data_IF_609203208821
#
_entry.id   IF_609203208821
#
_cell.length_a   1.000
_cell.length_b   1.000
_cell.length_c   1.000
_cell.angle_alpha   90.00
_cell.angle_beta   90.00
_cell.angle_gamma   90.00
#
_symmetry.space_group_name_H-M   'P 1'
#
loop_
_entity.id
_entity.type
_entity.pdbx_description
1 polymer ?
#
# COMPACT_ATOMS: atom_id res chain seq x y z
N UNK A 1 -29.04 2.23 33.70
CA UNK A 1 -28.55 1.57 32.66
C UNK A 1 -26.99 1.53 31.96
N UNK A 2 -26.26 0.61 32.49
CA UNK A 2 -24.86 0.12 32.27
C UNK A 2 -24.39 0.25 30.93
N UNK A 3 -24.07 1.21 30.36
CA UNK A 3 -23.65 0.56 29.35
C UNK A 3 -22.89 -0.38 29.07
N UNK A 4 -22.94 -1.40 28.70
CA UNK A 4 -21.73 -2.64 28.10
C UNK A 4 -20.85 -2.21 27.08
N UNK A 5 -19.88 -1.85 27.77
CA UNK A 5 -18.82 -1.73 26.58
C UNK A 5 -17.63 -2.48 26.19
N UNK A 6 -17.61 -2.71 25.30
CA UNK A 6 -16.94 -4.15 24.80
C UNK A 6 -15.77 -3.38 24.55
N UNK A 7 -14.59 -3.71 24.70
CA UNK A 7 -13.57 -3.85 24.12
C UNK A 7 -13.25 -3.94 22.54
N UNK A 8 -12.75 -2.52 22.19
CA UNK A 8 -12.21 -2.43 20.95
C UNK A 8 -11.48 -3.73 20.05
N UNK A 9 -10.46 -4.24 20.96
CA UNK A 9 -9.70 -5.57 20.90
C UNK A 9 -10.83 -6.65 20.59
N UNK A 10 -11.60 -7.16 21.73
CA UNK A 10 -12.49 -8.59 21.79
C UNK A 10 -13.55 -8.19 20.84
N UNK A 11 -13.72 -6.93 20.52
CA UNK A 11 -14.84 -6.83 19.33
C UNK A 11 -14.29 -7.49 17.94
N UNK A 12 -12.92 -6.58 17.81
CA UNK A 12 -12.25 -7.10 16.49
C UNK A 12 -11.67 -8.24 16.28
N UNK A 13 -11.61 -8.89 17.29
CA UNK A 13 -10.95 -10.31 17.36
C UNK A 13 -12.25 -11.50 17.29
N UNK A 14 -13.60 -11.13 17.62
CA UNK A 14 -15.03 -11.62 17.32
C UNK A 14 -15.18 -11.43 16.04
N UNK A 15 -14.80 -9.93 14.97
CA UNK A 15 -15.35 -9.92 13.78
C UNK A 15 -14.32 -10.69 12.59
N UNK A 16 -13.10 -10.75 13.55
CA UNK A 16 -12.05 -11.47 12.18
C UNK A 16 -12.37 -12.84 12.18
N UNK A 17 -12.67 -13.55 13.35
CA UNK A 17 -12.54 -15.30 13.77
C UNK A 17 -13.81 -15.60 12.47
N UNK A 18 -14.52 -14.40 11.80
CA UNK A 18 -14.95 -15.00 10.69
C UNK A 18 -14.21 -15.23 9.44
N UNK A 19 -14.26 -16.21 8.44
CA UNK A 19 -13.32 -16.39 7.72
C UNK A 19 -13.54 -15.33 6.59
N UNK A 20 -15.04 -15.20 6.04
CA UNK A 20 -14.81 -14.06 4.40
C UNK A 20 -14.67 -12.85 5.42
N UNK A 21 -14.97 -12.30 6.45
CA UNK A 21 -14.32 -10.65 7.00
C UNK A 21 -13.10 -11.07 7.04
N UNK A 22 -12.71 -11.96 7.76
CA UNK A 22 -10.73 -12.29 7.82
C UNK A 22 -10.31 -12.22 6.08
N UNK A 23 -10.60 -12.64 5.30
CA UNK A 23 -10.25 -12.92 4.10
C UNK A 23 -10.42 -11.47 3.29
N UNK A 24 -11.66 -10.31 3.54
CA UNK A 24 -11.60 -9.22 3.28
C UNK A 24 -10.66 -8.61 3.57
N UNK A 25 -10.37 -8.54 5.05
CA UNK A 25 -9.41 -7.68 5.81
C UNK A 25 -8.07 -7.81 5.59
N UNK A 26 -7.57 -9.10 5.60
CA UNK A 26 -6.23 -9.41 4.79
C UNK A 26 -6.33 -9.00 3.18
N UNK A 27 -6.63 -8.85 2.66
CA UNK A 27 -6.79 -8.81 1.07
C UNK A 27 -6.85 -7.08 1.39
N UNK A 28 -7.37 -6.18 2.05
CA UNK A 28 -7.41 -4.60 2.12
C UNK A 28 -5.85 -4.69 2.82
N UNK A 29 -5.13 -5.14 3.78
CA UNK A 29 -4.43 -5.07 4.19
C UNK A 29 -2.76 -5.54 3.53
N UNK A 30 -3.27 -6.79 2.92
CA UNK A 30 -1.98 -6.59 1.66
C UNK A 30 -2.09 -5.61 0.23
N UNK A 31 -2.99 -4.69 -0.19
CA UNK A 31 -3.16 -3.55 -0.88
C UNK A 31 -2.47 -2.40 -0.10
N UNK A 32 -2.75 -2.09 1.17
CA UNK A 32 -2.16 -1.21 2.02
C UNK A 32 -0.42 -1.20 2.09
N UNK A 33 -0.19 -2.50 2.59
CA UNK A 33 1.49 -2.42 2.38
C UNK A 33 2.20 -2.25 1.39
N UNK A 34 1.61 -2.86 0.17
CA UNK A 34 1.96 -2.27 -1.30
C UNK A 34 2.02 -0.53 -1.51
N UNK A 35 0.94 0.00 -0.91
CA UNK A 35 0.94 1.03 -1.08
C UNK A 35 1.91 2.02 0.03
N UNK A 36 2.36 1.56 1.26
CA UNK A 36 3.21 1.99 2.15
C UNK A 36 4.30 2.18 1.29
N UNK A 37 4.86 1.18 0.96
CA UNK A 37 5.88 0.11 0.53
C UNK A 37 6.65 1.08 -0.59
N UNK A 38 6.01 1.87 -1.61
CA UNK A 38 6.06 2.54 -2.58
C UNK A 38 6.19 4.29 -2.24
N UNK A 39 5.23 4.38 -0.79
CA UNK A 39 5.71 5.53 -0.58
C UNK A 39 6.75 5.08 0.56
N UNK A 40 7.09 4.55 1.06
CA UNK A 40 8.63 4.36 1.87
C UNK A 40 9.54 4.64 0.92
N UNK A 41 9.66 3.81 -0.15
CA UNK A 41 10.72 4.14 -1.51
C UNK A 41 11.11 5.72 -2.09
N UNK A 42 10.15 6.02 -1.87
CA UNK A 42 9.67 7.76 -2.81
C UNK A 42 10.21 8.45 -1.70
N UNK A 43 9.31 8.03 -0.60
CA UNK A 43 10.05 8.83 0.95
C UNK A 43 11.63 9.27 1.18
N UNK A 44 12.07 7.54 1.12
CA UNK A 44 13.97 7.20 1.08
C UNK A 44 14.63 8.10 0.61
N UNK A 45 14.00 8.57 -1.02
CA UNK A 45 14.98 9.25 -2.12
C UNK A 45 14.70 10.99 -2.26
N UNK A 46 13.68 11.02 -0.96
CA UNK A 46 13.61 12.42 -0.81
C UNK A 46 12.37 12.81 -1.91
N UNK A 47 11.67 12.24 -2.96
CA UNK A 47 11.05 12.53 -3.95
C UNK A 47 9.23 12.76 -4.19
N UNK A 48 8.50 13.72 -4.54
CA UNK A 48 7.71 14.19 -4.69
C UNK A 48 6.89 13.06 -5.61
N UNK A 49 5.59 12.67 -5.57
CA UNK A 49 4.86 11.53 -6.82
C UNK A 49 5.15 12.23 -8.19
N UNK A 50 5.19 13.62 -8.41
CA UNK A 50 4.98 14.31 -10.07
C UNK A 50 7.09 14.06 -10.27
N UNK A 51 7.48 14.02 -9.02
CA UNK A 51 8.89 14.05 -9.75
C UNK A 51 9.47 12.72 -9.86
N UNK A 52 8.81 11.47 -9.26
CA UNK A 52 8.96 10.22 -9.83
C UNK A 52 8.13 10.26 -11.10
N UNK A 53 6.99 10.85 -11.20
CA UNK A 53 6.50 10.84 -12.72
C UNK A 53 7.73 11.34 -13.63
N UNK A 54 7.86 12.52 -13.57
CA UNK A 54 9.52 13.04 -14.52
C UNK A 54 10.12 11.88 -14.76
N UNK A 55 10.79 10.98 -13.63
CA UNK A 55 11.75 10.23 -13.60
C UNK A 55 11.39 9.22 -14.82
N UNK A 56 9.99 8.92 -14.80
CA UNK A 56 9.47 7.60 -15.00
C UNK A 56 9.03 8.05 -16.57
N UNK A 57 9.05 9.19 -16.82
CA UNK A 57 8.64 9.75 -18.22
C UNK A 57 7.01 9.66 -18.32
N UNK A 58 6.93 9.67 -17.21
CA UNK A 58 4.86 9.36 -17.88
C UNK A 58 4.14 10.91 -16.68
N UNK A 59 2.58 10.55 -17.24
CA UNK A 59 2.18 11.75 -16.50
C UNK A 59 1.85 11.83 -15.08
N UNK A 60 1.76 12.89 -14.13
CA UNK A 60 0.93 13.30 -12.98
C UNK A 60 0.07 12.03 -12.13
N UNK A 61 -0.96 12.09 -13.56
CA UNK A 61 -1.95 11.44 -13.61
C UNK A 61 -2.03 10.00 -13.36
N UNK A 62 -0.89 9.55 -14.09
CA UNK A 62 -0.27 8.16 -14.24
C UNK A 62 0.46 7.43 -12.80
N UNK A 63 0.89 8.19 -12.31
CA UNK A 63 1.94 8.07 -11.31
C UNK A 63 0.76 7.90 -9.87
N UNK A 64 -0.45 9.22 -10.22
CA UNK A 64 -0.87 9.07 -8.92
C UNK A 64 -1.89 7.54 -9.05
N UNK A 65 -2.45 7.16 -9.89
CA UNK A 65 -3.19 6.56 -10.26
C UNK A 65 -2.73 4.93 -9.95
N UNK A 66 -1.22 4.81 -10.25
CA UNK A 66 -0.55 3.50 -9.91
C UNK A 66 -0.27 3.42 -8.06
N UNK A 67 -0.09 5.09 -7.17
CA UNK A 67 0.33 5.27 -6.22
C UNK A 67 -1.10 4.92 -5.54
N UNK A 68 -2.02 5.10 -5.92
CA UNK A 68 -4.13 4.99 -5.66
C UNK A 68 -3.99 3.21 -5.83
N UNK A 69 -3.94 2.61 -6.54
CA UNK A 69 -3.70 1.13 -6.62
C UNK A 69 -2.81 0.13 -7.46
N UNK A 70 -2.08 0.46 -6.18
CA UNK A 70 -0.59 -0.10 -6.19
C UNK A 70 -0.25 -1.65 -6.28
N UNK A 71 -1.70 -1.72 -5.27
CA UNK A 71 -1.99 -3.83 -5.57
C UNK A 71 -2.21 -4.47 -6.95
N UNK A 72 -2.70 -3.55 -8.13
CA UNK A 72 -3.00 -3.59 -9.39
C UNK A 72 -1.75 -3.76 -9.85
N UNK A 73 -0.70 -2.99 -9.94
CA UNK A 73 0.42 -2.48 -10.64
C UNK A 73 0.83 -4.13 -10.97
N UNK A 74 1.36 -4.35 -12.39
CA UNK A 74 2.40 -5.10 -12.61
C UNK A 74 3.41 -5.33 -11.41
N UNK A 75 4.46 -6.01 -11.32
CA UNK A 75 5.65 -6.52 -10.67
C UNK A 75 6.82 -5.72 -11.34
N UNK A 76 6.84 -5.27 -12.82
CA UNK A 76 7.70 -4.68 -13.49
C UNK A 76 7.28 -3.20 -13.41
N UNK A 77 5.85 -2.94 -13.40
CA UNK A 77 5.67 -0.99 -12.53
C UNK A 77 6.02 -0.93 -11.45
N UNK A 78 6.05 -1.94 -10.18
CA UNK A 78 6.85 -1.94 -9.05
C UNK A 78 8.22 -1.52 -8.95
N UNK A 79 8.62 -2.53 -10.10
CA UNK A 79 10.04 -2.41 -9.97
C UNK A 79 11.02 -0.97 -10.44
N UNK A 80 10.07 -0.78 -11.75
CA UNK A 80 10.52 0.34 -12.31
C UNK A 80 10.20 1.99 -11.26
N UNK A 81 9.44 2.28 -10.54
CA UNK A 81 8.89 2.70 -9.55
C UNK A 81 9.95 2.79 -8.48
N UNK A 82 10.19 1.48 -7.78
CA UNK A 82 11.33 1.59 -7.03
C UNK A 82 12.66 1.99 -7.65
N UNK A 83 13.02 1.62 -8.74
CA UNK A 83 14.52 1.91 -9.83
C UNK A 83 14.26 3.69 -9.90
N UNK A 84 12.99 4.24 -10.10
CA UNK A 84 12.94 5.56 -10.27
C UNK A 84 13.58 6.53 -8.57
N UNK A 85 13.28 5.52 -8.05
CA UNK A 85 13.48 5.92 -6.31
C UNK A 85 14.79 5.35 -6.03
N UNK A 86 15.69 4.70 -6.61
CA UNK A 86 16.81 4.57 -6.37
C UNK A 86 17.23 3.65 -6.03
N UNK A 87 16.27 2.61 -5.68
CA UNK A 87 16.05 1.37 -5.28
C UNK A 87 16.48 0.16 -5.99
N UNK A 88 17.53 -0.43 -5.65
CA UNK A 88 18.26 -1.41 -6.88
C UNK A 88 17.78 -2.97 -6.34
N UNK A 89 17.39 -2.90 -5.36
CA UNK A 89 16.94 -4.52 -5.19
C UNK A 89 15.09 -4.33 -4.01
N UNK A 90 14.44 -3.95 -4.72
CA UNK A 90 12.66 -3.80 -4.58
C UNK A 90 12.47 -4.92 -3.69
N UNK A 91 12.14 -4.72 -2.69
CA UNK A 91 11.16 -5.95 -1.45
C UNK A 91 10.10 -5.65 -1.03
N UNK A 92 8.88 -6.18 -1.48
CA UNK A 92 7.96 -6.13 -1.20
C UNK A 92 7.28 -7.30 -0.03
N UNK A 93 6.69 -6.93 1.24
CA UNK A 93 6.63 -7.87 1.88
C UNK A 93 4.93 -7.77 2.18
N UNK A 94 4.22 -9.20 1.66
CA UNK A 94 2.59 -8.85 1.95
C UNK A 94 2.09 -9.74 3.31
#
# INVERSE_FOLDING_TARGET
MSKKSVSWESAREEILSDPDINALYEKQLRSERVREQLVAWRCSAGLSSSQVAARLGISPAAISRTERNAEKATIETLARYAAACGVKNPKIIL
#
